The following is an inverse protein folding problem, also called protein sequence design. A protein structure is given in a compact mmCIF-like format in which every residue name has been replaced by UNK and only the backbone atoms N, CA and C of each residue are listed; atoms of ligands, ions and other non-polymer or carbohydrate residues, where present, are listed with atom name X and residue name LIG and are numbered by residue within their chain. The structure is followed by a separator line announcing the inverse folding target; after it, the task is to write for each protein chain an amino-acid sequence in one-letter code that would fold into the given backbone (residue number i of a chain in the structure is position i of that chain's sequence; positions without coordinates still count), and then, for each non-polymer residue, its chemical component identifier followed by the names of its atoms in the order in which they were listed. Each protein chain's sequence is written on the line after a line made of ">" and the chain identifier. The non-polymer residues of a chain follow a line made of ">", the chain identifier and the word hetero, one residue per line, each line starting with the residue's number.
data_IF_419201582360
#
_entry.id   IF_419201582360
#
_cell.length_a   1.000
_cell.length_b   1.000
_cell.length_c   1.000
_cell.angle_alpha   90.00
_cell.angle_beta   90.00
_cell.angle_gamma   90.00
#
_symmetry.space_group_name_H-M   'P 1'
#
loop_
_entity.id
_entity.type
_entity.pdbx_description
1 polymer ?
#
# COMPACT_ATOMS: atom_id res chain seq x y z
N UNK A 1 16.85 -41.73 15.37
CA UNK A 1 16.12 -41.43 14.56
C UNK A 1 15.72 -40.00 14.33
N UNK A 2 16.38 -39.55 12.92
CA UNK A 2 16.40 -38.87 12.03
C UNK A 2 15.36 -38.54 11.18
N UNK A 3 14.81 -37.24 11.80
CA UNK A 3 13.34 -36.98 11.31
C UNK A 3 14.11 -35.49 10.07
N UNK A 4 14.04 -36.11 8.27
CA UNK A 4 13.83 -34.84 7.78
C UNK A 4 13.79 -34.11 7.34
N UNK A 5 14.16 -32.51 7.16
CA UNK A 5 13.67 -31.58 6.82
C UNK A 5 13.57 -31.31 5.01
N UNK A 6 12.48 -31.68 4.51
CA UNK A 6 12.29 -31.83 3.06
C UNK A 6 13.05 -30.33 2.22
N UNK A 7 13.87 -30.76 1.29
CA UNK A 7 14.06 -29.80 0.02
C UNK A 7 13.00 -28.97 -0.27
N UNK A 8 13.46 -27.83 -1.22
CA UNK A 8 12.54 -27.37 -2.36
C UNK A 8 12.33 -27.91 -3.35
N UNK A 9 11.49 -28.26 -4.01
CA UNK A 9 11.26 -28.46 -5.37
C UNK A 9 11.63 -27.48 -6.06
N UNK A 10 11.86 -27.83 -7.32
CA UNK A 10 12.67 -27.01 -8.96
C UNK A 10 10.81 -27.06 -9.22
N UNK A 11 10.24 -25.73 -9.41
CA UNK A 11 9.15 -25.74 -10.83
C UNK A 11 9.73 -25.10 -11.44
N UNK A 12 9.96 -25.25 -12.28
CA UNK A 12 10.33 -24.58 -13.80
C UNK A 12 9.53 -24.59 -14.70
N UNK A 13 8.57 -22.94 -13.71
CA UNK A 13 7.44 -22.65 -14.79
C UNK A 13 7.66 -22.27 -16.10
N UNK A 14 6.56 -22.91 -17.00
CA UNK A 14 6.44 -22.56 -18.42
C UNK A 14 5.54 -21.65 -18.29
N UNK A 15 5.75 -20.39 -17.89
CA UNK A 15 4.72 -19.28 -18.82
C UNK A 15 3.54 -19.86 -19.66
N UNK A 16 2.71 -19.79 -18.94
CA UNK A 16 1.39 -20.31 -20.02
C UNK A 16 0.94 -18.76 -21.03
N UNK A 17 0.73 -19.45 -22.14
CA UNK A 17 0.52 -18.92 -23.38
C UNK A 17 -1.15 -18.46 -23.05
N UNK A 18 -1.08 -16.53 -23.38
CA UNK A 18 -2.69 -16.13 -22.76
C UNK A 18 -3.71 -16.72 -23.98
N UNK A 19 -4.68 -17.20 -23.41
CA UNK A 19 -5.93 -17.21 -23.92
C UNK A 19 -6.32 -15.93 -24.44
N UNK A 20 -6.16 -15.83 -25.37
CA UNK A 20 -6.48 -14.56 -26.41
C UNK A 20 -8.18 -14.36 -26.17
N UNK A 21 -8.96 -13.57 -25.36
CA UNK A 21 -10.17 -13.01 -25.71
C UNK A 21 -9.72 -11.19 -26.08
N UNK A 22 -9.48 -11.38 -27.43
CA UNK A 22 -9.29 -9.98 -27.78
C UNK A 22 -10.16 -8.40 -27.34
N UNK A 23 -9.46 -7.76 -26.90
CA UNK A 23 -10.05 -6.41 -26.41
C UNK A 23 -10.55 -5.60 -27.14
N UNK A 24 -11.89 -5.93 -27.43
CA UNK A 24 -12.52 -5.22 -28.69
C UNK A 24 -12.92 -3.55 -28.37
N UNK A 25 -12.80 -2.90 -27.29
CA UNK A 25 -12.79 -1.36 -26.95
C UNK A 25 -11.71 -0.78 -26.43
N UNK A 26 -11.46 0.32 -26.14
CA UNK A 26 -10.80 1.09 -25.52
C UNK A 26 -10.40 0.86 -24.06
N UNK A 27 -9.70 0.69 -23.42
CA UNK A 27 -9.87 0.54 -22.18
C UNK A 27 -10.32 2.38 -21.55
N UNK A 28 -11.25 2.00 -20.10
CA UNK A 28 -11.98 3.22 -19.60
C UNK A 28 -11.67 3.07 -18.22
N UNK A 29 -11.59 4.03 -17.51
CA UNK A 29 -11.43 3.97 -15.85
C UNK A 29 -12.40 4.29 -15.11
N UNK A 30 -12.60 3.88 -14.23
CA UNK A 30 -13.48 3.75 -13.40
C UNK A 30 -13.00 4.41 -12.03
N UNK A 31 -12.97 5.27 -11.56
CA UNK A 31 -12.43 6.03 -10.23
C UNK A 31 -13.42 5.73 -9.00
N UNK A 32 -13.43 5.07 -7.94
CA UNK A 32 -13.74 4.97 -6.62
C UNK A 32 -12.99 5.63 -5.61
N UNK A 33 -13.71 6.16 -4.42
CA UNK A 33 -13.12 7.27 -3.88
C UNK A 33 -12.94 8.26 -4.34
N UNK A 34 -13.26 9.56 -4.44
CA UNK A 34 -12.82 11.47 -4.70
C UNK A 34 -12.18 12.18 -3.04
N UNK A 35 -11.75 10.80 -2.61
CA UNK A 35 -10.83 12.40 -1.36
C UNK A 35 -9.96 12.90 -1.64
N UNK A 36 -9.33 13.01 -0.78
CA UNK A 36 -7.85 13.66 -1.24
C UNK A 36 -6.74 13.07 -1.97
N UNK A 37 -6.71 11.74 -2.07
CA UNK A 37 -5.82 11.00 -2.96
C UNK A 37 -6.86 11.02 -4.55
N UNK A 38 -8.24 10.37 -4.21
CA UNK A 38 -8.60 10.49 -5.67
C UNK A 38 -8.72 11.61 -6.37
N UNK A 39 -8.84 12.86 -5.66
CA UNK A 39 -9.03 14.33 -6.59
C UNK A 39 -7.39 14.44 -7.07
N UNK A 40 -6.68 14.64 -6.07
CA UNK A 40 -5.40 14.34 -6.39
C UNK A 40 -4.95 13.86 -8.04
N UNK A 41 -5.60 12.24 -7.96
CA UNK A 41 -5.39 11.89 -9.35
C UNK A 41 -6.18 12.34 -10.38
N UNK A 42 -7.19 13.15 -10.20
CA UNK A 42 -8.25 13.24 -11.21
C UNK A 42 -7.55 14.71 -11.57
N UNK A 43 -7.19 15.73 -10.70
CA UNK A 43 -6.24 16.85 -11.17
C UNK A 43 -4.77 16.26 -12.23
N UNK A 44 -4.25 15.10 -11.46
CA UNK A 44 -3.04 14.77 -12.83
C UNK A 44 -3.22 14.01 -13.95
N UNK A 45 -4.47 13.20 -14.26
CA UNK A 45 -5.04 12.90 -15.29
C UNK A 45 -5.30 14.08 -16.14
N UNK A 46 -5.81 15.27 -15.59
CA UNK A 46 -6.44 16.24 -16.65
C UNK A 46 -4.79 17.22 -16.63
N UNK A 47 -3.96 17.50 -15.81
CA UNK A 47 -2.62 18.22 -16.30
C UNK A 47 -1.54 17.16 -17.22
N UNK A 48 -1.54 16.09 -17.21
CA UNK A 48 -1.04 14.92 -17.71
C UNK A 48 -1.73 15.10 -19.35
N UNK A 49 -2.69 15.22 -19.31
CA UNK A 49 -3.30 14.91 -21.24
C UNK A 49 -3.95 13.70 -21.23
N UNK A 50 -3.96 12.90 -19.59
CA UNK A 50 -4.22 11.48 -20.00
C UNK A 50 -5.40 11.19 -20.55
N UNK A 51 -4.97 10.43 -22.29
CA UNK A 51 -6.69 10.51 -22.94
C UNK A 51 -7.01 9.29 -22.36
N UNK A 52 -6.78 8.05 -21.87
CA UNK A 52 -7.69 7.41 -21.16
C UNK A 52 -8.96 7.85 -20.68
N UNK A 53 -10.39 7.39 -21.64
CA UNK A 53 -11.43 7.30 -21.31
C UNK A 53 -11.98 7.02 -19.87
N UNK A 54 -12.74 8.30 -19.28
CA UNK A 54 -12.61 8.12 -17.95
C UNK A 54 -14.69 7.41 -18.06
N UNK A 55 -14.91 6.14 -17.34
CA UNK A 55 -16.27 5.76 -17.61
C UNK A 55 -16.95 6.54 -16.43
N UNK A 56 -16.59 6.79 -15.69
CA UNK A 56 -17.27 7.36 -13.98
C UNK A 56 -16.15 7.80 -12.97
N UNK A 57 -17.00 8.53 -11.93
CA UNK A 57 -16.01 9.02 -11.01
C UNK A 57 -17.27 8.63 -9.52
N UNK A 58 -16.98 7.93 -8.40
CA UNK A 58 -17.92 7.51 -7.50
C UNK A 58 -17.55 7.56 -6.08
N UNK A 59 -17.99 8.27 -4.99
CA UNK A 59 -17.73 8.76 -3.64
C UNK A 59 -18.44 7.27 -3.14
N UNK A 60 -19.01 7.91 -1.54
CA UNK A 60 -19.21 6.86 -0.88
C UNK A 60 -21.28 6.85 -1.12
N UNK A 61 -21.30 8.30 -1.69
CA UNK A 61 -23.05 8.78 -1.49
C UNK A 61 -23.41 8.86 -2.99
N UNK A 62 -22.45 9.49 -4.02
CA UNK A 62 -22.35 9.95 -4.82
C UNK A 62 -21.86 9.24 -6.37
N UNK A 63 -22.38 8.85 -7.41
CA UNK A 63 -21.74 8.52 -8.39
C UNK A 63 -22.10 9.43 -9.45
N UNK A 64 -20.91 9.38 -10.25
CA UNK A 64 -20.94 10.41 -12.30
C UNK A 64 -20.37 9.13 -13.09
N UNK A 65 -21.84 8.39 -13.78
CA UNK A 65 -21.40 7.65 -14.66
C UNK A 65 -22.10 8.40 -15.86
N UNK A 66 -21.34 8.03 -17.08
CA UNK A 66 -21.77 8.57 -18.43
C UNK A 66 -21.42 7.36 -19.65
N UNK A 67 -22.53 6.33 -20.26
CA UNK A 67 -22.61 5.71 -21.23
C UNK A 67 -21.34 5.47 -21.89
N UNK A 68 -20.42 7.30 -22.40
CA UNK A 68 -19.78 7.57 -23.36
C UNK A 68 -18.69 8.17 -22.88
N UNK A 69 -18.75 7.95 -21.47
CA UNK A 69 -17.65 8.22 -20.41
C UNK A 69 -17.89 9.93 -19.96
N UNK A 70 -17.51 10.13 -18.89
CA UNK A 70 -17.46 11.58 -17.96
C UNK A 70 -16.33 12.28 -18.88
N UNK A 71 -16.30 13.62 -18.87
CA UNK A 71 -15.39 14.66 -19.02
C UNK A 71 -14.40 14.66 -17.44
N UNK A 72 -13.17 14.95 -18.04
CA UNK A 72 -12.53 14.32 -16.68
C UNK A 72 -12.87 15.85 -15.96
N UNK A 73 -12.55 17.21 -17.20
CA UNK A 73 -12.67 18.74 -16.49
C UNK A 73 -13.67 18.99 -15.45
N UNK A 74 -14.76 17.96 -15.72
CA UNK A 74 -16.33 18.58 -15.10
C UNK A 74 -16.61 17.74 -13.44
N UNK A 75 -15.58 16.01 -13.67
CA UNK A 75 -15.73 14.97 -12.82
C UNK A 75 -15.72 15.63 -11.20
N UNK A 76 -14.94 16.32 -10.89
CA UNK A 76 -14.74 16.37 -9.64
C UNK A 76 -16.05 17.84 -8.70
N UNK A 77 -16.43 18.71 -9.69
CA UNK A 77 -17.45 19.62 -9.71
C UNK A 77 -18.99 18.88 -9.71
N UNK A 78 -18.94 18.11 -10.88
CA UNK A 78 -20.33 17.77 -10.64
C UNK A 78 -20.58 16.26 -9.76
N UNK A 79 -19.85 16.11 -9.45
CA UNK A 79 -19.97 14.46 -8.09
C UNK A 79 -20.90 15.31 -7.28
N UNK A 80 -20.67 16.13 -7.18
CA UNK A 80 -21.35 17.11 -6.01
C UNK A 80 -23.14 16.92 -5.91
N UNK A 81 -23.04 17.14 -7.15
CA UNK A 81 -24.26 17.21 -7.72
C UNK A 81 -24.89 15.95 -8.52
N UNK A 82 -24.14 15.38 -8.83
CA UNK A 82 -24.72 13.90 -9.18
C UNK A 82 -25.67 12.73 -7.97
N UNK A 83 -26.22 12.39 -8.76
CA UNK A 83 -27.36 11.11 -8.23
C UNK A 83 -26.81 10.42 -7.44
N UNK A 84 -27.53 9.48 -6.28
CA UNK A 84 -26.73 8.97 -5.40
C UNK A 84 -26.41 7.41 -6.09
N UNK A 85 -25.35 7.00 -5.13
CA UNK A 85 -24.59 5.95 -6.12
C UNK A 85 -25.10 4.71 -5.99
N UNK A 86 -24.93 3.79 -6.90
CA UNK A 86 -25.82 2.71 -7.45
C UNK A 86 -25.26 1.86 -6.18
N UNK A 87 -25.52 0.74 -6.09
CA UNK A 87 -25.04 -0.86 -5.29
C UNK A 87 -23.77 -0.70 -5.96
N UNK A 88 -22.77 -1.53 -5.35
CA UNK A 88 -21.70 -1.85 -6.04
C UNK A 88 -21.69 -3.10 -6.62
N UNK A 89 -22.35 -3.93 -6.96
CA UNK A 89 -23.02 -4.65 -8.03
C UNK A 89 -23.73 -3.95 -9.01
N UNK A 90 -24.14 -3.01 -8.90
CA UNK A 90 -24.46 -2.27 -10.70
C UNK A 90 -22.88 -1.61 -11.28
N UNK A 91 -22.25 -1.00 -10.82
CA UNK A 91 -20.82 -0.77 -10.89
C UNK A 91 -20.45 -1.56 -11.72
N UNK A 92 -20.30 -2.92 -11.27
CA UNK A 92 -19.55 -4.16 -11.77
C UNK A 92 -19.94 -4.50 -13.24
N UNK A 93 -21.68 -4.61 -13.44
CA UNK A 93 -22.24 -4.32 -14.69
C UNK A 93 -22.04 -3.48 -15.56
N UNK A 94 -21.17 -2.48 -15.24
CA UNK A 94 -20.96 -1.30 -16.61
C UNK A 94 -19.53 -1.75 -17.04
N UNK A 95 -18.94 -2.65 -16.16
CA UNK A 95 -17.63 -2.79 -16.98
C UNK A 95 -17.17 -3.62 -17.62
N UNK A 96 -16.36 -3.46 -18.53
CA UNK A 96 -15.84 -4.89 -19.73
C UNK A 96 -14.33 -5.02 -19.13
N UNK A 97 -14.36 -6.45 -19.36
CA UNK A 97 -12.71 -6.82 -19.88
C UNK A 97 -11.67 -5.89 -20.18
N UNK A 98 -10.53 -5.77 -19.45
CA UNK A 98 -9.86 -4.70 -20.06
C UNK A 98 -9.99 -3.31 -19.44
N UNK A 99 -10.94 -2.89 -19.03
CA UNK A 99 -11.41 -1.77 -18.35
C UNK A 99 -10.33 -1.46 -16.72
N UNK A 100 -10.15 -0.84 -16.29
CA UNK A 100 -9.28 -0.48 -15.04
C UNK A 100 -10.46 0.00 -13.84
N UNK A 101 -10.60 -0.47 -12.90
CA UNK A 101 -10.67 0.32 -11.69
C UNK A 101 -9.65 0.69 -10.58
N UNK A 102 -9.98 1.88 -10.61
CA UNK A 102 -9.00 2.65 -10.08
C UNK A 102 -9.52 2.76 -8.16
N UNK A 103 -9.54 2.02 -7.32
CA UNK A 103 -9.93 2.17 -5.88
C UNK A 103 -8.53 2.92 -4.63
N UNK A 104 -9.76 4.44 -5.19
CA UNK A 104 -8.44 5.32 -3.87
C UNK A 104 -9.50 4.95 -2.37
N UNK A 105 -10.06 4.26 -1.96
CA UNK A 105 -11.06 4.27 -1.13
C UNK A 105 -10.49 3.42 0.16
N UNK A 106 -10.61 3.41 1.56
CA UNK A 106 -9.71 2.44 2.33
C UNK A 106 -11.14 1.42 2.68
N UNK A 107 -12.19 1.16 1.67
CA UNK A 107 -13.18 0.34 1.90
C UNK A 107 -13.32 -1.16 2.10
N UNK A 108 -13.75 -1.90 2.90
CA UNK A 108 -13.60 -3.27 3.28
C UNK A 108 -14.62 -4.11 1.95
N UNK A 109 -15.68 -3.02 1.89
CA UNK A 109 -16.32 -3.72 0.87
C UNK A 109 -15.58 -3.73 -0.78
N UNK A 110 -15.20 -2.61 -0.75
CA UNK A 110 -14.90 -2.68 -1.88
C UNK A 110 -13.82 -3.55 -2.42
N UNK A 111 -12.42 -3.58 -1.71
CA UNK A 111 -11.66 -4.55 -1.54
C UNK A 111 -12.07 -6.25 -1.59
N UNK A 112 -13.22 -6.22 -1.40
CA UNK A 112 -13.59 -8.06 -1.17
C UNK A 112 -14.13 -7.92 -2.60
N UNK A 113 -14.50 -7.02 -3.18
CA UNK A 113 -14.95 -6.92 -4.74
C UNK A 113 -13.29 -6.94 -5.78
N UNK A 114 -12.52 -6.73 -5.29
CA UNK A 114 -10.84 -6.98 -6.08
C UNK A 114 -10.93 -8.41 -7.02
N UNK A 115 -10.80 -9.75 -6.27
CA UNK A 115 -10.85 -10.94 -7.10
C UNK A 115 -12.44 -10.76 -8.03
N UNK A 116 -13.57 -10.06 -7.72
CA UNK A 116 -14.54 -10.76 -8.81
C UNK A 116 -14.45 -9.76 -9.39
N UNK A 117 -13.94 -8.90 -9.76
CA UNK A 117 -13.92 -7.65 -10.52
C UNK A 117 -12.62 -8.02 -11.52
N UNK A 118 -11.22 -8.68 -11.29
CA UNK A 118 -10.45 -9.73 -12.01
C UNK A 118 -10.23 -10.62 -12.51
N UNK A 119 -11.04 -11.24 -12.07
CA UNK A 119 -12.22 -12.91 -12.33
C UNK A 119 -12.90 -12.74 -14.08
N UNK A 120 -13.32 -10.92 -13.96
CA UNK A 120 -14.27 -10.60 -15.13
C UNK A 120 -13.24 -9.76 -16.16
N UNK A 121 -12.34 -10.17 -16.53
CA UNK A 121 -10.58 -9.59 -16.96
C UNK A 121 -11.10 -8.22 -16.77
N UNK A 122 -10.99 -7.26 -15.72
CA UNK A 122 -11.32 -5.98 -15.32
C UNK A 122 -9.98 -6.08 -14.39
N UNK A 123 -9.20 -4.79 -14.68
CA UNK A 123 -7.77 -4.18 -14.30
C UNK A 123 -8.13 -3.50 -13.24
N UNK A 124 -7.13 -3.58 -12.20
CA UNK A 124 -7.58 -2.79 -10.59
C UNK A 124 -6.09 -1.71 -10.48
N UNK A 125 -5.91 -0.73 -10.11
CA UNK A 125 -4.94 -0.16 -9.30
C UNK A 125 -5.73 0.18 -7.90
N UNK A 126 -4.69 0.19 -7.60
CA UNK A 126 -5.59 0.74 -5.96
C UNK A 126 -4.80 1.45 -4.97
N UNK A 127 -5.23 2.40 -3.89
CA UNK A 127 -4.34 2.72 -2.78
C UNK A 127 -4.98 2.11 -1.71
N UNK A 128 -6.33 1.28 -1.56
CA UNK A 128 -6.38 0.59 -0.74
C UNK A 128 -5.98 -0.52 -0.10
N UNK A 129 -5.35 -0.54 1.24
CA UNK A 129 -4.46 -1.69 1.76
C UNK A 129 -5.30 -2.94 2.01
N UNK A 130 -6.16 -2.92 2.19
CA UNK A 130 -7.16 -4.23 2.48
C UNK A 130 -7.32 -5.17 1.69
N UNK A 131 -6.87 -4.69 0.36
CA UNK A 131 -6.55 -5.55 -1.12
C UNK A 131 -5.94 -7.14 -0.68
N UNK A 132 -4.44 -6.21 -0.18
CA UNK A 132 -3.25 -7.66 -0.25
C UNK A 132 -2.82 -7.67 1.36
N UNK A 133 -3.16 -6.42 2.10
CA UNK A 133 -2.77 -6.47 3.43
C UNK A 133 -4.21 -7.06 4.22
N UNK A 134 -5.31 -7.30 3.50
CA UNK A 134 -6.35 -8.35 4.36
C UNK A 134 -6.18 -9.62 4.41
N UNK A 135 -7.09 -10.57 4.79
CA UNK A 135 -6.89 -12.01 4.94
C UNK A 135 -6.30 -12.45 4.04
N UNK A 136 -5.10 -13.72 4.07
CA UNK A 136 -4.42 -14.29 3.26
C UNK A 136 -5.25 -14.41 1.99
N UNK A 137 -6.45 -15.50 2.21
CA UNK A 137 -7.20 -15.83 1.11
C UNK A 137 -7.45 -15.07 0.46
N UNK A 138 -8.38 -13.69 0.85
CA UNK A 138 -8.10 -12.76 -0.42
C UNK A 138 -7.03 -12.30 -1.25
N UNK A 139 -5.73 -12.17 -0.77
CA UNK A 139 -4.87 -11.98 -1.21
C UNK A 139 -4.26 -12.95 -2.24
N UNK A 140 -4.50 -14.34 -1.33
CA UNK A 140 -4.46 -15.14 -3.06
C UNK A 140 -5.26 -15.31 -3.80
N UNK A 141 -6.47 -14.85 -3.64
CA UNK A 141 -7.47 -14.90 -4.62
C UNK A 141 -7.63 -13.53 -5.44
N UNK A 142 -6.85 -12.84 -5.21
CA UNK A 142 -6.69 -11.33 -6.07
C UNK A 142 -5.33 -12.16 -6.88
N UNK A 143 -4.44 -12.64 -6.48
CA UNK A 143 -3.45 -13.26 -7.14
C UNK A 143 -3.56 -14.42 -8.16
N UNK A 144 -4.42 -15.01 -7.90
CA UNK A 144 -5.07 -16.04 -8.79
C UNK A 144 -5.60 -15.55 -9.91
N UNK A 145 -6.24 -15.10 -8.77
CA UNK A 145 -7.60 -14.22 -10.39
C UNK A 145 -6.62 -13.74 -11.58
N UNK A 146 -5.46 -12.90 -10.96
CA UNK A 146 -4.84 -12.02 -12.33
C UNK A 146 -3.83 -13.27 -13.14
N UNK A 147 -3.42 -14.09 -12.45
CA UNK A 147 -2.66 -15.43 -13.30
C UNK A 147 -4.08 -15.75 -14.21
N UNK A 148 -5.19 -16.30 -13.75
CA UNK A 148 -5.91 -16.96 -14.34
C UNK A 148 -6.82 -16.21 -15.30
N UNK A 149 -7.01 -15.09 -15.30
CA UNK A 149 -7.24 -13.62 -16.42
C UNK A 149 -6.38 -12.97 -17.37
N UNK A 150 -4.97 -13.14 -16.94
CA UNK A 150 -4.45 -12.56 -17.25
C UNK A 150 -4.28 -11.18 -17.23
N UNK A 151 -4.79 -10.39 -16.04
CA UNK A 151 -5.37 -9.14 -15.71
C UNK A 151 -4.29 -8.59 -14.66
N UNK A 152 -3.77 -7.35 -14.73
CA UNK A 152 -3.11 -6.36 -13.92
C UNK A 152 -3.79 -6.40 -12.18
N UNK A 153 -2.95 -6.19 -11.51
CA UNK A 153 -2.95 -5.48 -10.23
C UNK A 153 -1.91 -4.66 -9.48
N UNK A 154 -1.87 -3.67 -9.86
CA UNK A 154 -1.22 -1.97 -9.57
C UNK A 154 -1.85 -2.04 -8.13
N UNK A 155 -0.94 -1.67 -7.40
CA UNK A 155 -1.07 -1.35 -5.67
C UNK A 155 0.08 -0.58 -5.15
N UNK A 156 1.09 -0.21 -6.03
CA UNK A 156 1.97 1.04 -5.35
C UNK A 156 2.03 1.55 -4.85
N UNK A 157 0.69 2.72 -4.95
CA UNK A 157 0.07 3.28 -3.53
C UNK A 157 -0.19 3.09 -2.36
N UNK A 158 -0.35 1.41 -1.96
CA UNK A 158 -0.48 0.63 -0.62
C UNK A 158 0.56 0.86 0.30
N UNK A 159 1.81 1.26 0.03
CA UNK A 159 3.12 1.40 0.76
C UNK A 159 3.74 2.37 0.20
N UNK A 160 4.48 3.29 1.38
CA UNK A 160 5.22 4.36 0.93
C UNK A 160 5.13 5.41 0.10
N UNK A 161 3.29 5.25 -0.17
CA UNK A 161 2.77 6.35 -0.97
C UNK A 161 3.12 6.50 -2.50
N UNK A 162 4.31 6.59 -2.56
CA UNK A 162 4.87 6.81 -4.09
C UNK A 162 6.33 6.35 -4.65
N UNK A 163 6.86 5.74 -3.55
CA UNK A 163 8.38 5.30 -3.26
C UNK A 163 8.02 3.92 -3.68
N UNK A 164 9.52 3.21 -4.52
CA UNK A 164 9.10 2.29 -5.19
C UNK A 164 8.96 0.91 -4.54
N UNK A 165 8.58 0.69 -3.10
CA UNK A 165 8.72 -0.51 -2.40
C UNK A 165 8.93 -1.47 -3.21
N UNK A 166 7.26 -1.58 -3.25
CA UNK A 166 6.87 -2.90 -4.16
C UNK A 166 7.45 -3.02 -5.35
N UNK A 167 7.71 -1.98 -6.02
CA UNK A 167 8.22 -2.23 -7.33
C UNK A 167 9.54 -3.78 -6.71
N UNK A 168 10.46 -2.45 -6.40
CA UNK A 168 11.83 -3.19 -5.90
C UNK A 168 11.96 -4.44 -5.37
N UNK A 169 11.25 -4.67 -4.71
CA UNK A 169 10.71 -6.22 -3.78
C UNK A 169 10.30 -7.11 -5.08
N UNK A 170 9.56 -7.25 -5.74
CA UNK A 170 9.48 -7.34 -7.04
C UNK A 170 9.96 -7.61 -7.75
N UNK A 171 10.76 -7.10 -8.18
CA UNK A 171 11.81 -6.75 -9.62
C UNK A 171 12.79 -7.70 -8.80
N UNK A 172 13.43 -7.58 -7.70
CA UNK A 172 14.55 -8.35 -6.60
C UNK A 172 14.06 -10.14 -7.12
N UNK A 173 12.50 -10.64 -6.35
CA UNK A 173 12.57 -11.45 -6.74
C UNK A 173 12.28 -12.42 -8.01
N UNK A 174 11.47 -11.47 -8.69
CA UNK A 174 11.69 -11.16 -10.28
C UNK A 174 12.84 -11.98 -10.91
N UNK A 175 13.82 -11.17 -10.48
CA UNK A 175 15.14 -11.27 -10.89
C UNK A 175 16.02 -12.54 -10.42
N UNK A 176 15.13 -13.50 -9.35
CA UNK A 176 15.62 -14.61 -8.78
C UNK A 176 16.43 -14.34 -7.69
N UNK A 177 16.45 -13.14 -6.73
CA UNK A 177 16.55 -12.70 -5.79
C UNK A 177 16.40 -13.56 -4.51
N UNK A 178 16.72 -14.05 -3.73
CA UNK A 178 16.34 -14.17 -2.44
C UNK A 178 16.16 -13.19 -1.09
N UNK A 179 14.95 -12.64 -0.66
CA UNK A 179 14.66 -11.54 0.38
C UNK A 179 15.04 -12.80 1.75
N UNK A 180 15.91 -12.04 3.11
CA UNK A 180 16.57 -12.72 3.48
C UNK A 180 15.66 -11.91 4.78
N UNK A 181 15.93 -10.36 4.50
CA UNK A 181 15.15 -9.72 6.17
C UNK A 181 14.17 -8.28 5.43
N UNK A 182 13.51 -7.94 6.01
CA UNK A 182 12.88 -6.51 5.98
C UNK A 182 12.98 -5.71 6.77
N UNK A 183 13.30 -4.17 6.93
CA UNK A 183 13.12 -3.56 8.16
C UNK A 183 12.30 -2.65 7.74
N UNK A 184 11.75 -1.31 8.39
CA UNK A 184 11.00 -0.68 8.03
C UNK A 184 10.59 0.68 8.93
N UNK A 185 10.64 2.34 8.62
CA UNK A 185 9.74 2.79 9.06
C UNK A 185 8.50 3.21 8.37
N UNK A 186 7.29 3.05 8.43
CA UNK A 186 6.32 2.62 7.45
C UNK A 186 5.02 3.63 7.71
N UNK A 187 5.25 4.61 8.87
CA UNK A 187 3.98 5.51 9.36
C UNK A 187 4.71 6.99 9.37
N UNK A 188 4.34 7.96 8.75
CA UNK A 188 4.98 9.42 8.38
C UNK A 188 4.42 10.30 9.65
N UNK A 189 3.05 9.92 10.16
CA UNK A 189 2.61 10.12 11.35
C UNK A 189 3.67 9.48 12.57
N UNK A 190 3.87 8.23 12.99
CA UNK A 190 4.76 8.10 14.07
C UNK A 190 5.98 8.29 13.76
N UNK A 191 6.69 8.56 12.80
CA UNK A 191 7.95 9.46 12.18
C UNK A 191 7.87 10.77 12.77
N UNK A 192 6.77 11.28 12.46
CA UNK A 192 6.84 13.01 12.83
C UNK A 192 6.82 12.79 14.35
N UNK A 193 5.95 12.30 15.21
CA UNK A 193 5.79 11.84 16.99
C UNK A 193 7.41 11.44 17.44
N UNK A 194 7.68 10.75 16.89
CA UNK A 194 8.97 9.81 17.50
C UNK A 194 10.32 11.04 17.05
N UNK A 195 9.95 11.71 15.88
CA UNK A 195 11.69 12.03 15.30
C UNK A 195 11.88 13.48 16.01
N UNK A 196 12.88 13.00 16.60
CA UNK A 196 13.66 14.79 17.49
C UNK A 196 12.48 14.71 19.01
N UNK A 197 11.70 13.58 19.40
CA UNK A 197 11.36 13.68 20.77
C UNK A 197 12.67 13.78 21.65
N UNK A 198 12.18 14.37 22.91
CA UNK A 198 13.36 14.94 23.66
C UNK A 198 12.89 14.67 25.14
N UNK A 199 11.35 14.62 25.41
CA UNK A 199 10.82 14.88 26.54
C UNK A 199 10.65 16.14 27.35
N UNK A 200 11.04 17.21 27.01
CA UNK A 200 11.00 18.51 26.89
C UNK A 200 9.40 18.56 27.40
N UNK A 201 8.37 18.35 26.41
CA UNK A 201 6.81 18.46 26.55
C UNK A 201 6.43 16.52 26.37
N UNK A 202 5.28 16.83 27.37
CA UNK A 202 4.48 15.61 27.55
C UNK A 202 4.24 14.57 26.06
N UNK A 203 4.32 13.53 25.78
CA UNK A 203 3.98 12.61 24.28
C UNK A 203 2.80 13.14 23.85
N UNK A 204 1.89 13.17 24.65
CA UNK A 204 0.27 13.32 24.28
C UNK A 204 -0.36 14.71 24.35
N UNK A 205 0.72 15.78 24.70
CA UNK A 205 0.43 17.07 24.08
C UNK A 205 1.30 17.27 22.48
N UNK A 206 2.56 16.34 22.18
CA UNK A 206 3.03 16.03 21.15
C UNK A 206 2.06 15.58 19.89
N UNK A 207 1.10 14.30 20.16
CA UNK A 207 0.27 14.06 19.56
C UNK A 207 -1.17 15.09 19.37
N UNK A 208 -1.32 15.52 20.29
CA UNK A 208 -2.57 16.82 20.03
C UNK A 208 -2.06 17.82 19.12
N UNK A 209 -0.60 18.24 19.18
CA UNK A 209 0.01 19.14 18.16
C UNK A 209 -0.34 18.67 16.70
N UNK A 210 0.31 17.12 16.43
CA UNK A 210 0.16 16.61 15.04
C UNK A 210 -1.25 16.74 14.46
N UNK A 211 -2.57 16.22 15.83
CA UNK A 211 -3.92 15.97 15.34
C UNK A 211 -4.08 18.15 14.68
N UNK A 212 -3.73 18.59 15.17
CA UNK A 212 -3.89 20.25 14.88
C UNK A 212 -3.05 20.51 13.85
N UNK A 213 -2.16 20.28 13.36
CA UNK A 213 -1.63 20.42 12.40
C UNK A 213 -1.80 19.10 10.87
N UNK A 214 -3.04 18.14 11.08
CA UNK A 214 -3.77 17.33 9.74
C UNK A 214 -2.59 16.38 9.99
N UNK A 215 -1.64 15.97 10.80
CA UNK A 215 -0.52 15.26 10.84
C UNK A 215 -1.33 13.64 10.78
N UNK A 216 -1.92 13.71 11.88
CA UNK A 216 -3.12 11.99 12.54
C UNK A 216 -4.37 12.27 11.60
N UNK A 217 -4.78 10.62 11.63
CA UNK A 217 -5.77 10.58 11.25
C UNK A 217 -7.14 11.42 12.18
N UNK A 218 -8.12 11.76 12.10
CA UNK A 218 -9.36 12.27 13.15
C UNK A 218 -9.70 12.20 14.32
N UNK A 219 -8.88 10.67 14.60
CA UNK A 219 -8.83 9.66 15.91
C UNK A 219 -7.33 9.16 15.57
N UNK A 220 -6.31 10.19 17.00
CA UNK A 220 -5.00 9.97 16.82
C UNK A 220 -4.64 8.19 17.07
N UNK A 221 -5.76 7.27 17.77
CA UNK A 221 -5.38 6.12 18.38
C UNK A 221 -5.27 5.20 17.16
N UNK A 222 -6.07 5.71 15.73
CA UNK A 222 -5.67 4.77 14.61
C UNK A 222 -4.52 4.48 14.32
N UNK A 223 -3.56 5.72 14.12
CA UNK A 223 -1.95 5.84 13.86
C UNK A 223 -0.91 5.21 15.27
N UNK A 224 -2.08 5.58 16.62
CA UNK A 224 -0.85 4.76 17.35
C UNK A 224 -1.55 3.68 17.81
N UNK A 225 -2.12 2.76 17.38
CA UNK A 225 -2.44 1.48 17.73
C UNK A 225 -1.11 0.36 16.38
N UNK A 226 -0.47 0.87 15.71
CA UNK A 226 0.35 0.26 14.99
C UNK A 226 -0.01 -0.60 13.82
N UNK A 227 -1.53 -0.66 13.65
CA UNK A 227 -2.28 -1.43 12.69
C UNK A 227 -2.25 -0.92 11.14
N UNK A 228 -2.21 0.19 11.13
CA UNK A 228 -1.98 0.53 10.10
C UNK A 228 -0.28 0.20 9.14
N UNK A 229 0.46 0.27 10.39
CA UNK A 229 2.21 -0.07 10.06
C UNK A 229 1.73 -1.87 9.70
N UNK A 230 1.64 -2.77 10.90
CA UNK A 230 1.02 -3.70 10.31
C UNK A 230 1.04 -4.56 9.35
N UNK A 231 -0.41 -3.62 8.50
CA UNK A 231 -0.56 -3.89 7.18
C UNK A 231 0.04 -4.01 5.94
N UNK A 232 1.30 -2.62 6.29
CA UNK A 232 1.61 -2.08 5.56
C UNK A 232 2.98 -3.16 5.11
N UNK A 233 3.26 -3.78 6.45
CA UNK A 233 4.54 -4.94 6.15
C UNK A 233 3.85 -6.35 6.26
N UNK A 234 2.51 -6.51 5.87
CA UNK A 234 1.99 -7.29 5.42
C UNK A 234 1.86 -7.70 3.77
N UNK A 235 1.88 -6.61 3.56
CA UNK A 235 1.54 -6.45 2.25
C UNK A 235 3.40 -6.17 1.14
N UNK A 236 4.35 -5.70 2.32
CA UNK A 236 5.94 -5.68 1.55
C UNK A 236 5.73 -7.71 1.87
N UNK A 237 5.76 -7.55 2.46
CA UNK A 237 5.93 -9.55 3.11
C UNK A 237 5.17 -10.70 1.54
N UNK A 238 3.92 -10.36 1.75
CA UNK A 238 3.96 -11.22 0.40
C UNK A 238 4.00 -10.28 -0.85
N UNK A 239 4.60 -9.30 -1.29
CA UNK A 239 4.99 -9.18 -2.37
C UNK A 239 6.52 -9.76 -2.50
N UNK A 240 7.40 -9.53 -1.09
CA UNK A 240 8.25 -10.52 -1.34
C UNK A 240 8.30 -12.14 -1.65
N UNK A 241 6.90 -12.67 -1.12
CA UNK A 241 6.50 -14.06 -1.53
C UNK A 241 7.08 -14.43 -0.19
N UNK A 242 6.31 -14.11 0.86
CA UNK A 242 6.31 -14.67 2.09
C UNK A 242 4.42 -14.42 2.60
N UNK A 243 4.05 -15.50 2.41
CA UNK A 243 2.20 -15.88 2.47
C UNK A 243 2.26 -16.14 4.06
N UNK A 244 1.87 -14.68 4.48
CA UNK A 244 1.62 -14.95 6.27
C UNK A 244 -0.04 -14.28 6.27
N UNK A 245 -0.39 -15.28 7.11
CA UNK A 245 -1.65 -14.47 7.73
C UNK A 245 -1.25 -13.02 8.56
N UNK A 246 -2.66 -12.48 9.01
CA UNK A 246 -2.31 -11.04 10.02
C UNK A 246 -2.21 -11.32 11.06
N UNK A 247 -2.54 -12.24 11.69
CA UNK A 247 -2.21 -12.92 13.11
C UNK A 247 -0.44 -13.27 13.46
N UNK A 248 0.00 -13.49 12.28
CA UNK A 248 1.50 -13.66 12.46
C UNK A 248 2.30 -12.76 12.50
N UNK A 249 1.81 -11.41 12.77
CA UNK A 249 2.59 -10.20 12.58
C UNK A 249 1.98 -9.56 14.12
N UNK A 250 3.19 -9.83 15.20
CA UNK A 250 3.28 -9.14 16.49
C UNK A 250 3.14 -7.73 16.61
N UNK A 251 1.99 -7.29 17.39
CA UNK A 251 1.71 -5.53 17.29
C UNK A 251 2.37 -5.10 19.01
N UNK A 252 3.04 -4.43 18.93
CA UNK A 252 3.41 -3.84 19.86
C UNK A 252 2.60 -1.96 19.75
N UNK A 253 1.43 -2.00 20.54
CA UNK A 253 1.06 -0.46 20.44
C UNK A 253 1.78 0.37 20.99
N UNK A 254 2.26 1.30 20.20
CA UNK A 254 2.03 2.79 20.79
C UNK A 254 1.13 3.50 21.93
N UNK A 255 0.33 3.04 21.89
CA UNK A 255 -1.31 3.42 22.98
C UNK A 255 -2.30 2.13 23.04
N UNK A 256 -1.82 1.17 24.13
CA UNK A 256 -2.79 0.47 24.41
C UNK A 256 -4.47 0.14 24.81
N UNK A 257 -4.96 -0.47 23.88
CA UNK A 257 -6.47 0.05 24.38
C UNK A 257 -7.17 0.62 25.26
N UNK A 258 -6.78 0.07 26.83
CA UNK A 258 -6.94 0.80 28.12
C UNK A 258 -5.51 1.79 28.96
N UNK A 259 -4.88 2.37 27.98
CA UNK A 259 -3.99 2.98 28.06
C UNK A 259 -4.84 4.51 28.15
N UNK A 260 -4.46 5.21 29.00
CA UNK A 260 -4.48 7.08 29.44
C UNK A 260 -3.20 7.65 28.81
N UNK A 261 -3.58 8.62 28.35
CA UNK A 261 -2.74 9.21 28.17
C UNK A 261 -1.47 10.26 29.19
N UNK A 262 -1.79 9.97 30.54
CA UNK A 262 -0.61 9.45 31.22
C UNK A 262 0.30 8.52 31.71
N UNK A 263 -0.51 7.08 30.50
CA UNK A 263 0.43 5.91 30.78
C UNK A 263 1.27 5.82 29.76
N UNK A 264 0.81 6.49 28.73
CA UNK A 264 1.77 6.99 27.06
C UNK A 264 2.82 7.89 27.85
N UNK A 265 2.60 9.10 28.38
CA UNK A 265 4.01 9.86 28.64
C UNK A 265 4.92 8.90 29.41
N UNK A 266 4.43 8.53 30.30
CA UNK A 266 5.67 7.58 31.08
C UNK A 266 6.47 6.46 30.40
N UNK A 267 5.81 6.25 29.24
CA UNK A 267 5.87 4.86 28.75
C UNK A 267 7.26 5.48 27.79
N UNK A 268 6.81 6.28 27.29
CA UNK A 268 7.67 6.97 25.93
C UNK A 268 8.74 7.80 26.78
N UNK A 269 8.45 8.98 27.65
CA UNK A 269 9.47 9.65 28.52
C UNK A 269 10.54 8.28 29.17
N UNK A 270 10.20 7.21 29.89
CA UNK A 270 10.94 6.17 30.68
C UNK A 270 12.00 5.12 29.29
N UNK A 271 11.28 5.52 27.66
CA UNK A 271 11.59 4.85 26.38
C UNK A 271 12.79 5.47 25.78
N UNK A 272 12.99 6.49 25.93
CA UNK A 272 13.57 8.00 25.54
C UNK A 272 14.90 7.94 26.29
N UNK A 273 14.43 8.13 27.52
CA UNK A 273 15.92 7.91 28.81
C UNK A 273 16.85 6.94 28.08
N UNK A 274 16.01 5.44 28.07
CA UNK A 274 17.04 4.70 27.45
C UNK A 274 17.41 4.43 26.29
N UNK A 275 16.48 5.22 25.20
CA UNK A 275 17.42 5.75 23.62
C UNK A 275 18.79 6.60 24.25
N UNK A 276 18.91 7.77 25.40
CA UNK A 276 19.92 8.47 25.21
C UNK A 276 20.77 7.59 25.89
N UNK A 277 20.51 6.88 27.00
CA UNK A 277 21.83 6.63 27.73
C UNK A 277 22.04 5.12 26.84
N UNK A 278 21.79 4.73 25.68
CA UNK A 278 22.38 3.79 24.88
C UNK A 278 23.48 4.60 23.84
N UNK A 279 22.99 5.77 23.47
CA UNK A 279 23.29 6.75 22.69
C UNK A 279 22.72 6.68 21.50
N UNK A 280 21.61 6.17 21.49
CA UNK A 280 20.34 5.52 20.08
C UNK A 280 19.05 6.12 20.22
N UNK A 281 18.30 5.85 19.26
CA UNK A 281 16.92 6.90 18.94
C UNK A 281 15.92 6.19 19.10
N UNK A 282 14.55 6.69 19.63
CA UNK A 282 13.56 5.88 19.44
C UNK A 282 12.74 5.85 17.81
N UNK A 283 12.47 4.35 17.58
CA UNK A 283 11.24 4.89 16.30
C UNK A 283 10.73 3.53 16.51
N UNK A 284 9.32 3.77 15.67
CA UNK A 284 8.85 2.53 15.66
C UNK A 284 8.74 1.90 14.09
N UNK A 285 9.37 0.76 14.33
CA UNK A 285 9.78 -0.29 13.14
C UNK A 285 8.92 -1.35 13.11
N UNK A 286 8.58 -1.61 11.60
CA UNK A 286 8.21 -3.22 11.45
C UNK A 286 9.59 -3.71 10.68
N UNK A 287 9.34 -4.77 11.42
CA UNK A 287 10.55 -6.07 11.11
C UNK A 287 10.08 -7.29 10.81
N UNK A 288 11.20 -7.98 9.83
CA UNK A 288 10.53 -9.58 9.45
C UNK A 288 11.77 -10.17 8.85
N UNK A 289 12.21 -11.03 9.86
CA UNK A 289 13.08 -12.04 9.44
C UNK A 289 12.83 -13.71 9.68
N UNK A 290 12.73 -14.71 8.37
CA UNK A 290 12.20 -15.66 8.44
C UNK A 290 12.45 -16.61 9.59
N UNK A 291 13.67 -17.05 10.87
CA UNK A 291 13.67 -17.23 12.03
C UNK A 291 13.01 -16.55 12.92
N UNK A 292 13.19 -15.16 13.36
CA UNK A 292 12.36 -14.15 14.53
C UNK A 292 11.11 -14.14 13.98
N UNK A 293 10.57 -14.33 13.13
CA UNK A 293 9.07 -13.62 12.79
C UNK A 293 8.94 -12.21 12.11
N UNK A 294 7.47 -11.84 12.02
CA UNK A 294 7.28 -10.78 11.79
C UNK A 294 6.84 -9.61 12.93
N UNK A 295 7.51 -8.68 13.12
CA UNK A 295 7.02 -7.75 14.09
C UNK A 295 6.86 -6.07 13.78
N UNK A 296 5.99 -5.67 14.71
CA UNK A 296 5.82 -4.16 15.39
C UNK A 296 6.06 -3.41 15.99
N UNK A 297 6.99 -2.52 16.49
CA UNK A 297 6.43 -2.14 17.90
C UNK A 297 7.61 -0.79 17.58
N UNK A 298 8.02 -0.05 19.10
CA UNK A 298 8.79 1.10 19.54
C UNK A 298 10.30 -0.09 20.02
N UNK A 299 11.24 0.35 19.31
CA UNK A 299 12.68 -0.18 19.15
C UNK A 299 13.64 0.93 19.56
N UNK A 300 14.51 1.11 20.19
CA UNK A 300 15.86 1.29 20.64
C UNK A 300 16.71 0.90 19.15
N UNK A 301 16.82 2.35 17.96
CA UNK A 301 17.83 2.12 17.09
C UNK A 301 19.47 2.92 17.54
N UNK A 302 20.38 2.28 17.11
CA UNK A 302 21.63 2.35 16.97
C UNK A 302 21.89 3.98 15.86
N UNK A 303 22.90 4.79 16.23
CA UNK A 303 22.51 6.26 15.44
C UNK A 303 23.79 5.83 13.85
N UNK A 304 24.35 4.55 13.85
CA UNK A 304 24.59 4.28 12.82
C UNK A 304 23.69 3.00 11.88
N UNK A 305 22.92 2.99 12.40
CA UNK A 305 21.42 1.90 12.25
C UNK A 305 20.69 3.30 10.74
N UNK A 306 20.89 2.47 9.38
CA UNK A 306 20.11 3.36 8.31
C UNK A 306 18.60 4.14 8.69
N UNK A 307 17.95 3.62 9.38
CA UNK A 307 16.78 3.39 9.49
C UNK A 307 16.46 5.00 10.87
N UNK A 308 17.74 4.77 11.84
CA UNK A 308 17.74 5.78 12.77
C UNK A 308 17.62 6.95 11.88
N UNK A 309 18.57 7.34 11.10
CA UNK A 309 19.05 9.11 10.07
C UNK A 309 17.49 9.56 9.66
N UNK A 310 16.23 8.61 9.15
CA UNK A 310 15.53 8.49 7.78
C UNK A 310 14.76 9.90 8.50
N UNK A 311 14.61 10.61 9.72
CA UNK A 311 13.70 11.62 10.42
C UNK A 311 12.24 11.18 10.52
N UNK A 312 11.36 11.81 9.75
CA UNK A 312 10.06 11.26 9.69
C UNK A 312 9.65 11.03 8.44
N UNK A 313 10.61 10.20 7.21
CA UNK A 313 10.23 9.71 6.30
C UNK A 313 9.92 8.47 6.36
N UNK A 314 9.11 7.77 5.10
CA UNK A 314 9.07 6.37 5.65
C UNK A 314 10.63 5.96 4.44
N UNK A 315 11.02 4.63 5.54
CA UNK A 315 12.09 3.88 4.79
C UNK A 315 11.82 2.70 5.20
N UNK A 316 12.27 1.61 3.91
CA UNK A 316 12.03 0.24 4.01
C UNK A 316 13.92 0.05 3.86
N UNK A 317 14.69 -0.74 4.32
CA UNK A 317 15.87 -1.85 4.38
C UNK A 317 15.54 -3.01 3.88
N UNK A 318 15.83 -3.46 2.80
CA UNK A 318 16.06 -4.79 2.55
C UNK A 318 17.06 -5.41 2.16
N UNK A 319 17.40 -6.65 3.00
CA UNK A 319 18.31 -7.34 2.88
C UNK A 319 18.55 -8.55 2.39
N UNK A 320 19.01 -8.95 1.19
CA UNK A 320 18.69 -10.23 0.47
C UNK A 320 20.17 -10.77 -0.21
N UNK A 321 20.19 -12.27 -0.40
CA UNK A 321 21.21 -12.63 -1.28
C UNK A 321 22.09 -11.82 -1.76
N UNK A 322 21.80 -10.73 -2.50
CA UNK A 322 22.84 -10.06 -3.58
C UNK A 322 23.51 -8.75 -2.32
N UNK A 323 22.36 -8.67 -1.50
CA UNK A 323 22.34 -6.97 0.00
C UNK A 323 22.38 -7.38 0.83
N UNK A 324 23.43 -8.59 1.12
CA UNK A 324 24.07 -8.83 2.47
C UNK A 324 24.44 -8.38 2.93
N UNK A 325 25.48 -7.72 2.90
CA UNK A 325 27.00 -6.86 3.33
C UNK A 325 26.26 -5.70 3.75
N UNK A 326 25.39 -5.03 2.62
CA UNK A 326 25.07 -3.54 2.64
C UNK A 326 23.33 -3.62 1.97
N UNK A 327 22.54 -3.47 2.93
CA UNK A 327 21.20 -3.72 2.72
C UNK A 327 20.67 -2.46 2.22
N UNK A 328 19.96 -2.79 1.23
CA UNK A 328 18.88 -1.27 -0.19
C UNK A 328 18.39 -0.86 0.88
N UNK A 329 18.62 0.71 1.40
CA UNK A 329 17.58 1.39 1.85
C UNK A 329 17.10 2.23 0.66
N UNK A 330 15.28 2.29 0.70
CA UNK A 330 14.96 2.91 -0.12
C UNK A 330 14.33 4.07 1.18
N UNK A 331 14.52 5.70 0.99
CA UNK A 331 13.58 6.92 2.21
C UNK A 331 13.21 7.43 1.02
N UNK A 332 11.91 8.20 1.36
CA UNK A 332 11.64 9.29 1.15
C UNK A 332 10.12 9.80 1.52
N UNK A 333 9.37 10.56 1.75
CA UNK A 333 7.90 10.99 1.87
C UNK A 333 7.19 10.02 1.72
N UNK A 334 6.42 9.66 2.99
CA UNK A 334 6.00 8.12 3.44
C UNK A 334 4.37 8.40 3.00
N UNK A 335 4.23 9.88 3.20
CA UNK A 335 2.60 10.24 3.06
C UNK A 335 2.60 11.56 2.22
N UNK A 336 1.20 11.73 1.40
CA UNK A 336 1.15 12.76 0.80
C UNK A 336 0.12 12.15 -0.32
N UNK A 337 -1.09 13.17 -0.78
CA UNK A 337 -2.22 13.06 -2.06
C UNK A 337 -1.78 12.76 -2.92
N UNK A 338 -0.18 14.15 -3.24
CA UNK A 338 -0.16 14.16 -4.52
C UNK A 338 0.63 13.27 -5.12
N UNK A 339 1.21 12.29 -4.05
CA UNK A 339 2.52 11.05 -4.59
C UNK A 339 1.63 10.20 -4.22
N UNK A 340 0.80 9.85 -3.61
CA UNK A 340 0.04 8.41 -4.18
C UNK A 340 -1.20 8.65 -5.28
N UNK A 341 -1.18 10.10 -5.67
CA UNK A 341 -2.03 10.27 -6.50
C UNK A 341 -1.15 9.77 -8.29
N UNK A 342 0.07 10.13 -7.93
CA UNK A 342 1.46 9.64 -8.85
C UNK A 342 1.55 8.18 -9.07
N UNK A 343 1.53 7.31 -7.83
CA UNK A 343 1.75 6.17 -8.18
C UNK A 343 0.27 5.28 -8.81
N UNK A 344 -0.38 5.75 -7.99
CA UNK A 344 -1.99 5.12 -8.66
C UNK A 344 -1.45 5.84 -10.56
N UNK A 345 -1.02 6.57 -10.81
CA UNK A 345 -1.08 7.06 -12.44
C UNK A 345 -0.23 6.06 -12.95
N UNK A 346 0.85 5.85 -12.02
CA UNK A 346 1.91 5.35 -13.01
C UNK A 346 1.33 3.56 -13.04
N UNK A 347 0.90 2.98 -12.19
CA UNK A 347 0.14 1.80 -12.42
C UNK A 347 -0.88 1.98 -12.96
N UNK A 348 -1.59 2.52 -13.51
CA UNK A 348 -2.57 2.87 -14.50
C UNK A 348 -1.71 2.60 -15.80
N UNK A 349 -0.37 3.73 -16.18
CA UNK A 349 -0.06 3.59 -17.30
C UNK A 349 0.78 2.40 -17.78
N UNK A 350 1.05 1.84 -16.63
CA UNK A 350 1.67 0.24 -16.85
C UNK A 350 1.21 -0.51 -17.64
N UNK A 351 -0.38 -0.75 -17.14
CA UNK A 351 -1.27 -1.76 -17.11
C UNK A 351 -1.63 -1.39 -18.43
N UNK A 352 -1.85 0.26 -18.95
CA UNK A 352 -2.06 0.37 -20.62
C UNK A 352 -1.22 -0.03 -21.40
N UNK A 353 0.13 0.25 -21.17
CA UNK A 353 1.30 -0.18 -22.07
C UNK A 353 1.85 -1.97 -21.81
N UNK A 354 1.06 -2.52 -20.75
CA UNK A 354 1.45 -4.18 -20.89
C UNK A 354 0.24 -4.68 -21.71
N UNK A 355 -0.50 -3.97 -22.15
CA UNK A 355 -1.30 -4.40 -23.87
C UNK A 355 -0.47 -4.91 -24.66
N UNK A 356 -0.51 -6.30 -25.01
CA UNK A 356 0.21 -6.52 -26.46
C UNK A 356 0.64 -5.30 -27.62
N UNK A 357 2.01 -5.31 -28.46
CA UNK A 357 2.20 -5.36 -29.15
C UNK A 357 1.35 -6.13 -30.25
N UNK A 358 0.58 -5.30 -30.84
CA UNK A 358 -0.43 -6.14 -31.85
C UNK A 358 0.30 -6.34 -33.35
N UNK A 359 0.72 -7.20 -33.41
CA UNK A 359 1.01 -7.53 -34.64
C UNK A 359 1.95 -6.46 -35.87
N UNK A 360 2.66 -6.67 -35.95
CA UNK A 360 3.50 -6.17 -36.95
C UNK A 360 4.89 -7.14 -37.33
N UNK A 361 3.79 -7.87 -38.10
CA UNK A 361 5.02 -9.00 -39.22
C UNK A 361 3.94 -8.37 -40.33
N UNK A 362 4.72 -7.49 -41.25
CA UNK A 362 4.26 -8.14 -42.51
C UNK A 362 5.52 -8.95 -43.53
#
# INVERSE_FOLDING_TARGET
>A
MTRGVAAPGRLVDRLPTPTQGAVTHAPRLLLLGCGGVGRAFLQRLQQRGESTPLLGVANSRRALIGPDGTSLSIADRALERAPRRPPTSTLIGLLHPGDIVVDATASAELATQHPNWLARGVNIVTANKLGRGGTLARHRAISDACLQHGVGYGDAATVGAGLPFLRTLRALRAGGDRILSISGLLSGTLGWLLDGYDGQQPFSARVQEARRQGITEPDPRSDLSGEDVKRKLLILLRSAGFELESDAVHVKPLLGLEEGHGDLDRRIDKATVRAATRGGVLRYVARFDPEAGASVGLEILERDDPLANSGSDNALQIRSCRYDQKPLLLQGPGAGTAISAAALLDDVRNLLAAEPLASTVR
#
